data_IF_277699751028
#
_entry.id   IF_277699751028
#
_cell.length_a   1.000
_cell.length_b   1.000
_cell.length_c   1.000
_cell.angle_alpha   90.00
_cell.angle_beta   90.00
_cell.angle_gamma   90.00
#
_symmetry.space_group_name_H-M   'P 1'
#
loop_
_entity.id
_entity.type
_entity.pdbx_description
1 polymer ?
#
# COMPACT_ATOMS: atom_id res chain seq x y z
N UNK A 1 5.37 -14.28 18.09
CA UNK A 1 4.76 -14.73 16.93
C UNK A 1 4.13 -13.42 16.78
N UNK A 2 4.42 -13.36 15.46
CA UNK A 2 4.17 -11.40 15.12
C UNK A 2 2.97 -11.74 13.98
N UNK A 3 1.73 -11.34 14.68
CA UNK A 3 0.41 -11.40 13.80
C UNK A 3 0.36 -10.64 12.21
N UNK A 4 0.81 -11.16 11.62
CA UNK A 4 1.54 -10.82 10.20
C UNK A 4 0.74 -9.63 9.28
N UNK A 5 1.51 -8.44 9.50
CA UNK A 5 0.63 -7.42 8.77
C UNK A 5 0.49 -7.31 7.45
N UNK A 6 -0.95 -6.94 7.09
CA UNK A 6 -1.24 -7.49 5.80
C UNK A 6 -0.41 -6.98 4.46
N UNK A 7 -0.32 -8.12 3.71
CA UNK A 7 1.10 -7.97 2.11
C UNK A 7 -0.03 -8.16 1.12
N UNK A 8 0.28 -7.60 0.18
CA UNK A 8 -0.46 -7.18 -1.43
C UNK A 8 0.71 -7.54 -2.50
N UNK A 9 0.25 -8.04 -3.25
CA UNK A 9 0.04 -7.92 -4.59
C UNK A 9 -0.65 -7.16 -5.30
N UNK A 10 -0.07 -6.00 -6.27
CA UNK A 10 -1.46 -5.18 -7.19
C UNK A 10 -0.99 -5.25 -8.37
N UNK A 11 -1.85 -5.49 -9.24
CA UNK A 11 -1.85 -5.84 -10.64
C UNK A 11 -1.56 -4.38 -11.50
N UNK A 12 -1.18 -4.69 -12.78
CA UNK A 12 -0.03 -3.06 -13.37
C UNK A 12 -1.61 -1.70 -13.52
N UNK A 13 -2.36 -2.12 -13.25
CA UNK A 13 -3.59 -1.29 -13.49
C UNK A 13 -3.36 -0.11 -12.22
N UNK A 14 -2.88 -0.47 -11.08
CA UNK A 14 -3.32 -0.02 -9.86
C UNK A 14 -1.69 0.49 -8.92
N UNK A 15 -0.53 0.72 -10.05
CA UNK A 15 0.60 1.05 -9.87
C UNK A 15 0.71 2.26 -8.60
N UNK A 16 -0.28 3.23 -8.56
CA UNK A 16 -0.18 4.45 -7.61
C UNK A 16 -0.70 3.84 -6.52
N UNK A 17 -1.93 3.04 -6.32
CA UNK A 17 -2.02 2.24 -4.85
C UNK A 17 -1.09 1.75 -4.47
N UNK A 18 -0.30 0.67 -5.74
CA UNK A 18 1.17 0.04 -5.10
C UNK A 18 1.81 0.46 -4.15
N UNK A 19 2.51 2.46 -4.88
CA UNK A 19 3.42 3.54 -3.89
C UNK A 19 2.93 3.44 -2.77
N UNK A 20 1.61 3.92 -2.60
CA UNK A 20 0.63 4.37 -1.40
C UNK A 20 1.23 3.35 -0.54
N UNK A 21 0.63 2.02 -0.34
CA UNK A 21 0.29 0.75 0.26
C UNK A 21 2.02 0.90 0.93
N UNK A 22 2.87 0.57 0.02
CA UNK A 22 4.78 0.92 0.54
C UNK A 22 5.02 2.70 1.05
N UNK A 23 4.17 3.51 0.78
CA UNK A 23 4.35 4.16 2.10
C UNK A 23 4.21 4.49 2.93
N UNK A 24 2.76 4.06 3.07
CA UNK A 24 2.32 3.53 4.50
C UNK A 24 3.10 2.25 5.23
N UNK A 25 3.84 1.82 4.59
CA UNK A 25 4.66 0.75 5.61
C UNK A 25 4.10 -0.54 5.21
N UNK A 26 3.37 -1.07 4.24
CA UNK A 26 3.20 -2.33 3.75
C UNK A 26 3.78 -2.58 2.68
N UNK A 27 3.96 -3.87 2.97
CA UNK A 27 4.54 -5.05 1.85
C UNK A 27 3.66 -5.23 1.17
N UNK A 28 4.48 -4.36 -0.35
CA UNK A 28 3.24 -4.68 -2.09
C UNK A 28 4.40 -4.58 -3.18
N UNK A 29 4.33 -5.90 -3.01
CA UNK A 29 4.48 -6.40 -5.38
C UNK A 29 3.75 -5.39 -6.51
N UNK A 30 4.35 -4.97 -6.64
CA UNK A 30 3.87 -4.24 -7.80
C UNK A 30 4.05 -5.25 -9.27
N UNK A 31 2.91 -5.90 -9.70
CA UNK A 31 2.75 -7.13 -10.77
C UNK A 31 2.84 -6.51 -12.36
N UNK A 32 3.45 -5.25 -12.34
CA UNK A 32 3.36 -4.35 -13.65
C UNK A 32 3.78 -4.96 -15.18
N UNK A 33 4.71 -6.36 -14.87
CA UNK A 33 5.10 -7.15 -16.16
C UNK A 33 4.38 -8.52 -15.93
N UNK A 34 4.01 -9.09 -14.44
CA UNK A 34 3.51 -10.00 -14.28
C UNK A 34 1.95 -10.64 -15.23
N UNK A 35 2.41 -12.08 -15.26
CA UNK A 35 1.29 -12.41 -16.08
C UNK A 35 0.33 -12.95 -15.10
N UNK A 36 -1.11 -13.45 -15.05
CA UNK A 36 -2.16 -13.35 -14.12
C UNK A 36 -2.16 -14.94 -12.92
N UNK A 37 -1.02 -15.76 -13.78
CA UNK A 37 -0.99 -17.23 -12.85
C UNK A 37 0.27 -16.86 -12.41
N UNK A 38 1.41 -16.04 -12.77
CA UNK A 38 2.49 -15.03 -11.82
C UNK A 38 1.84 -14.88 -10.48
N UNK A 39 0.90 -14.06 -10.66
CA UNK A 39 0.03 -12.72 -9.53
C UNK A 39 -0.23 -14.35 -8.48
N UNK A 40 -1.24 -14.93 -9.11
CA UNK A 40 -2.03 -15.93 -8.31
C UNK A 40 -1.03 -16.58 -7.42
N UNK A 41 0.35 -16.99 -7.88
CA UNK A 41 1.13 -18.15 -7.45
C UNK A 41 1.49 -17.49 -6.61
N UNK A 42 1.76 -15.97 -6.61
CA UNK A 42 2.91 -15.11 -5.91
C UNK A 42 1.84 -15.11 -4.63
N UNK A 43 0.79 -14.85 -4.91
CA UNK A 43 -0.31 -15.01 -3.69
C UNK A 43 -0.32 -15.54 -2.66
N UNK A 44 -0.63 -16.78 -3.09
CA UNK A 44 -0.88 -18.21 -3.25
C UNK A 44 0.87 -18.56 -1.82
N UNK A 45 1.67 -18.45 -2.93
CA UNK A 45 2.82 -18.82 -1.83
C UNK A 45 2.87 -17.73 -0.62
N UNK A 46 3.04 -16.45 -0.61
CA UNK A 46 3.41 -15.70 0.56
C UNK A 46 2.37 -15.15 1.17
N UNK A 47 1.32 -15.44 1.06
CA UNK A 47 -0.03 -14.75 1.38
C UNK A 47 -0.72 -13.54 1.45
N UNK A 48 -0.57 -13.51 0.12
CA UNK A 48 -0.73 -12.14 -0.14
C UNK A 48 -2.41 -11.69 -0.65
N UNK A 49 -2.68 -10.51 -0.40
CA UNK A 49 -4.17 -10.11 -0.86
C UNK A 49 -3.85 -9.54 -2.31
N UNK A 50 -4.75 -9.85 -3.29
CA UNK A 50 -4.58 -9.34 -4.36
C UNK A 50 -5.45 -8.55 -4.55
N UNK A 51 -5.02 -7.19 -4.80
CA UNK A 51 -5.73 -5.91 -5.35
C UNK A 51 -5.44 -5.72 -6.91
N UNK A 52 -6.94 -5.88 -7.28
CA UNK A 52 -7.05 -5.46 -9.08
C UNK A 52 -8.48 -5.03 -9.42
N UNK A 53 -8.28 -3.97 -10.56
CA UNK A 53 -9.07 -3.67 -11.22
C UNK A 53 -9.91 -4.96 -12.67
N UNK A 54 -9.20 -6.09 -12.39
CA UNK A 54 -9.62 -7.20 -13.21
C UNK A 54 -10.29 -8.09 -12.72
N UNK A 55 -11.64 -8.71 -13.15
CA UNK A 55 -12.67 -9.21 -13.15
C UNK A 55 -12.44 -10.55 -13.24
N UNK A 56 -11.66 -10.61 -14.09
CA UNK A 56 -11.16 -12.19 -14.66
C UNK A 56 -10.05 -13.17 -13.54
N UNK A 57 -9.28 -11.91 -13.64
CA UNK A 57 -7.95 -11.79 -12.14
C UNK A 57 -8.47 -12.42 -10.96
N UNK A 58 -9.23 -11.51 -10.39
CA UNK A 58 -10.30 -11.37 -9.19
C UNK A 58 -11.06 -12.48 -9.12
N UNK A 59 -11.65 -13.20 -10.24
CA UNK A 59 -12.48 -14.97 -9.79
C UNK A 59 -11.78 -15.64 -10.15
N UNK A 60 -10.60 -15.56 -10.72
CA UNK A 60 -9.54 -16.59 -10.93
C UNK A 60 -9.04 -16.50 -9.36
N UNK A 61 -8.37 -15.67 -8.83
CA UNK A 61 -8.19 -15.88 -7.35
C UNK A 61 -8.89 -16.09 -5.87
N UNK A 62 -10.53 -15.83 -6.09
CA UNK A 62 -11.47 -16.55 -5.69
C UNK A 62 -11.56 -17.74 -5.34
N UNK A 63 -11.60 -18.51 -6.50
CA UNK A 63 -11.68 -19.79 -7.11
C UNK A 63 -10.92 -20.94 -6.72
N UNK A 64 -9.52 -20.11 -6.41
CA UNK A 64 -8.49 -20.45 -5.81
C UNK A 64 -8.60 -20.65 -4.32
N UNK A 65 -9.29 -20.21 -3.54
CA UNK A 65 -9.26 -19.38 -2.22
C UNK A 65 -8.49 -18.75 -1.70
N UNK A 66 -8.02 -17.71 -2.48
CA UNK A 66 -7.18 -16.65 -2.37
C UNK A 66 -7.62 -15.62 -2.03
N UNK A 67 -7.44 -14.72 -1.10
CA UNK A 67 -7.70 -13.14 -0.44
C UNK A 67 -7.88 -12.77 -1.54
N UNK A 68 -8.60 -11.70 -2.41
CA UNK A 68 -8.34 -11.21 -3.29
C UNK A 68 -9.11 -9.43 -3.43
N UNK A 69 -9.24 -8.17 -3.66
CA UNK A 69 -10.19 -7.17 -3.36
C UNK A 69 -10.18 -6.43 -4.74
N UNK A 70 -11.32 -6.66 -5.59
CA UNK A 70 -11.81 -6.08 -6.62
C UNK A 70 -12.31 -4.30 -6.49
N UNK A 71 -11.53 -3.86 -6.80
CA UNK A 71 -11.20 -2.13 -6.91
C UNK A 71 -11.69 -1.64 -7.91
N UNK A 72 -12.88 -1.06 -7.53
CA UNK A 72 -13.79 -0.33 -9.32
C UNK A 72 -13.66 1.31 -8.86
N UNK A 73 -13.51 1.63 -7.92
CA UNK A 73 -13.40 3.22 -7.53
C UNK A 73 -12.76 3.75 -8.23
N UNK A 74 -13.19 5.36 -8.92
CA UNK A 74 -11.96 5.92 -9.57
C UNK A 74 -11.23 6.74 -9.07
N UNK A 75 -11.10 6.75 -8.19
CA UNK A 75 -9.85 7.62 -6.81
C UNK A 75 -9.21 7.13 -5.60
N UNK A 76 -8.16 7.49 -5.71
CA UNK A 76 -7.22 6.60 -5.27
C UNK A 76 -7.60 6.94 -3.23
N UNK A 77 -8.11 8.16 -3.05
CA UNK A 77 -8.70 7.87 -1.50
C UNK A 77 -9.92 6.82 -1.49
N UNK A 78 -10.66 6.68 -1.92
CA UNK A 78 -11.82 5.47 -2.33
C UNK A 78 -10.97 4.10 -2.19
N UNK A 79 -9.84 4.13 -3.03
CA UNK A 79 -9.39 2.72 -3.24
C UNK A 79 -8.99 2.36 -1.68
N UNK A 80 -7.96 3.57 -0.99
CA UNK A 80 -7.29 3.48 0.27
C UNK A 80 -8.45 3.28 1.40
N UNK A 81 -9.47 3.77 1.46
CA UNK A 81 -10.91 3.43 2.04
C UNK A 81 -10.96 2.20 1.96
N UNK A 82 -11.25 1.69 1.07
CA UNK A 82 -11.93 0.39 0.93
C UNK A 82 -10.63 -0.64 1.60
N UNK A 83 -9.65 -0.25 0.99
CA UNK A 83 -9.16 -1.63 1.93
C UNK A 83 -8.34 -1.25 2.93
N UNK A 84 -8.25 -0.34 3.30
CA UNK A 84 -8.44 -0.20 4.85
C UNK A 84 -9.45 -0.51 5.64
N UNK A 85 -10.68 -0.29 5.38
CA UNK A 85 -12.23 -1.04 5.75
C UNK A 85 -12.12 -2.67 5.59
N UNK A 86 -11.40 -3.05 4.40
CA UNK A 86 -11.52 -4.57 4.77
C UNK A 86 -10.25 -5.45 5.26
N UNK A 87 -9.37 -4.52 5.12
CA UNK A 87 -8.01 -5.49 5.82
C UNK A 87 -6.79 -4.57 6.83
N UNK A 88 -7.59 -3.72 7.23
CA UNK A 88 -7.31 -2.74 8.71
C UNK A 88 -5.93 -2.05 8.26
N UNK A 89 -5.50 -1.57 7.13
CA UNK A 89 -3.98 -0.91 6.86
C UNK A 89 -4.98 0.22 7.50
N UNK A 90 -3.50 1.09 8.27
CA UNK A 90 -3.87 2.03 8.78
C UNK A 90 -3.10 3.30 7.58
N UNK A 91 -4.70 4.09 7.76
CA UNK A 91 -4.19 5.20 7.05
C UNK A 91 -3.07 6.33 7.34
N UNK A 92 -2.25 6.03 7.64
CA UNK A 92 -1.56 7.35 8.12
C UNK A 92 0.32 6.55 7.75
N UNK A 93 0.81 7.57 7.71
CA UNK A 93 2.17 7.05 7.27
C UNK A 93 2.93 6.17 8.90
N UNK A 94 3.63 5.20 9.21
CA UNK A 94 4.54 5.21 9.97
C UNK A 94 5.94 4.72 9.48
N UNK A 95 7.01 5.78 9.46
CA UNK A 95 7.97 6.43 9.56
C UNK A 95 9.18 5.01 9.80
N UNK A 96 8.69 4.43 10.59
CA UNK A 96 9.28 3.24 10.82
C UNK A 96 9.73 1.91 10.14
N UNK A 97 8.56 2.17 9.38
CA UNK A 97 7.82 0.64 8.84
C UNK A 97 7.86 1.40 7.40
N UNK A 98 8.04 2.59 6.49
CA UNK A 98 7.62 2.80 5.13
C UNK A 98 8.92 2.60 4.46
N UNK A 99 8.46 2.13 3.23
CA UNK A 99 9.28 1.30 2.18
C UNK A 99 9.52 1.86 0.69
N UNK A 100 10.43 1.66 -0.03
CA UNK A 100 10.73 2.21 -1.12
C UNK A 100 9.18 2.69 -1.61
N UNK A 101 8.92 3.10 -2.46
CA UNK A 101 7.73 3.86 -3.61
C UNK A 101 7.80 2.93 -4.70
N UNK A 102 9.64 2.87 -5.32
CA UNK A 102 9.64 2.21 -6.70
C UNK A 102 9.82 1.03 -6.33
N UNK A 103 10.33 0.48 -5.41
CA UNK A 103 11.11 -1.12 -5.34
C UNK A 103 10.74 -1.69 -4.26
N UNK A 104 9.75 -1.39 -2.86
CA UNK A 104 9.19 -1.73 -1.89
C UNK A 104 9.98 -2.35 -0.74
N UNK A 105 11.44 -2.14 -0.92
CA UNK A 105 12.46 -2.54 0.38
C UNK A 105 12.13 -1.19 1.00
N UNK A 106 12.17 -1.91 2.43
CA UNK A 106 12.18 -1.14 3.76
C UNK A 106 13.01 0.05 3.74
N UNK A 107 12.64 1.05 4.11
CA UNK A 107 13.52 2.27 3.73
C UNK A 107 14.34 2.19 5.65
N UNK A 108 15.79 2.84 5.32
CA UNK A 108 16.52 2.84 6.71
C UNK A 108 16.39 4.37 6.80
N UNK A 109 16.28 4.62 8.22
CA UNK A 109 16.61 5.85 8.65
C UNK A 109 17.65 6.49 8.58
N UNK A 110 18.52 7.37 8.21
CA UNK A 110 20.19 7.59 7.99
C UNK A 110 20.12 9.10 8.36
N UNK A 111 21.55 9.38 9.71
CA UNK A 111 22.38 10.59 9.79
C UNK A 111 22.38 11.28 8.64
N UNK A 112 21.92 12.39 9.29
CA UNK A 112 22.22 13.82 7.80
C UNK A 112 23.12 13.59 7.37
N UNK A 113 24.54 13.58 7.84
CA UNK A 113 25.36 13.49 7.01
C UNK A 113 25.84 12.29 6.11
N UNK A 114 25.18 11.11 6.15
CA UNK A 114 25.13 10.21 5.00
C UNK A 114 24.58 10.43 3.73
N UNK A 115 23.68 11.78 4.19
CA UNK A 115 22.92 12.32 2.47
C UNK A 115 23.45 13.66 2.31
N UNK A 116 24.86 13.81 2.60
CA UNK A 116 25.02 15.47 2.63
C UNK A 116 25.75 15.94 0.60
N UNK A 117 25.58 14.52 0.03
CA UNK A 117 26.17 14.63 -1.46
C UNK A 117 25.67 13.88 -2.35
N UNK A 118 24.22 13.49 -1.53
CA UNK A 118 23.24 12.90 -2.29
C UNK A 118 21.87 13.33 -2.94
N UNK A 119 21.87 14.10 -1.88
CA UNK A 119 20.81 15.07 -2.01
C UNK A 119 20.90 16.45 -2.63
N UNK A 120 20.02 17.67 -3.28
CA UNK A 120 20.45 18.97 -3.59
C UNK A 120 21.07 19.43 -2.21
N UNK A 121 22.17 20.54 -2.33
CA UNK A 121 22.16 21.63 -1.11
C UNK A 121 21.09 21.86 -0.26
N UNK A 122 19.98 22.70 -0.85
CA UNK A 122 19.23 23.48 -0.42
C UNK A 122 17.86 22.28 -0.06
N UNK A 123 17.88 21.03 -0.07
CA UNK A 123 16.94 20.04 0.86
C UNK A 123 17.59 19.77 1.65
N UNK A 124 19.66 19.06 1.64
CA UNK A 124 20.16 18.74 3.09
C UNK A 124 19.99 20.22 3.92
N UNK A 125 19.91 21.58 3.85
CA UNK A 125 19.92 22.51 4.54
C UNK A 125 18.61 22.51 4.99
N UNK A 126 17.38 22.23 4.51
CA UNK A 126 16.30 22.21 5.03
C UNK A 126 15.43 21.17 5.50
N UNK A 127 15.87 20.54 5.66
CA UNK A 127 15.70 18.78 6.51
C UNK A 127 16.15 18.38 7.25
N UNK A 128 15.58 17.50 8.10
CA UNK A 128 16.75 16.87 9.47
C UNK A 128 16.77 14.99 9.24
N UNK A 129 15.60 15.08 9.01
CA UNK A 129 15.64 13.56 8.39
C UNK A 129 15.63 13.07 7.47
N UNK A 130 16.21 11.82 7.16
CA UNK A 130 16.44 11.25 5.91
C UNK A 130 15.98 9.44 6.09
N UNK A 131 15.83 8.99 4.37
CA UNK A 131 15.69 7.65 4.35
C UNK A 131 16.55 7.44 3.34
N UNK A 132 17.21 6.71 3.27
CA UNK A 132 17.21 5.62 2.37
C UNK A 132 16.95 4.48 1.95
N UNK A 133 16.62 4.09 0.48
CA UNK A 133 16.62 2.82 0.24
C UNK A 133 17.73 2.10 0.09
N UNK A 134 18.12 0.85 0.75
CA UNK A 134 19.56 0.44 0.35
C UNK A 134 19.67 -0.87 -1.01
N UNK A 135 18.33 -0.70 -1.34
CA UNK A 135 18.24 -1.09 -2.88
C UNK A 135 18.97 -0.18 -4.23
N UNK A 136 17.82 0.64 -4.27
CA UNK A 136 17.97 1.44 -4.63
C UNK A 136 19.22 2.87 -5.33
N UNK A 137 19.27 3.01 -3.86
CA UNK A 137 20.17 3.98 -3.06
C UNK A 137 19.16 5.93 -3.39
N UNK A 138 18.01 5.63 -3.83
CA UNK A 138 17.10 6.85 -3.47
C UNK A 138 16.78 7.20 -1.90
N UNK A 139 16.81 8.58 -1.89
CA UNK A 139 16.68 9.10 -0.63
C UNK A 139 15.22 9.67 -0.24
N UNK A 140 14.62 9.79 0.46
CA UNK A 140 13.34 10.66 0.54
C UNK A 140 13.40 11.71 2.17
N UNK A 141 12.88 12.24 2.20
CA UNK A 141 12.52 13.08 3.29
C UNK A 141 11.07 13.75 3.03
N UNK A 142 10.09 14.15 4.28
CA UNK A 142 8.78 14.72 4.69
C UNK A 142 9.29 16.37 3.96
N UNK A 143 9.10 16.30 2.58
CA UNK A 143 8.99 17.74 1.77
C UNK A 143 7.71 18.26 1.30
N UNK A 144 7.61 19.50 0.43
CA UNK A 144 6.19 20.01 -0.07
C UNK A 144 5.35 18.67 -0.21
N UNK A 145 5.85 17.59 -0.67
CA UNK A 145 4.90 16.64 -1.19
C UNK A 145 4.04 16.35 -0.17
N UNK A 146 4.77 16.36 0.97
CA UNK A 146 3.92 15.92 2.28
C UNK A 146 2.56 16.45 1.92
N UNK A 147 2.17 17.58 1.97
CA UNK A 147 1.04 17.83 2.26
C UNK A 147 -0.35 17.31 1.10
N UNK A 148 0.37 17.29 0.23
CA UNK A 148 -0.65 16.12 -0.66
C UNK A 148 -0.77 14.64 -0.14
N UNK A 149 0.49 13.96 0.33
CA UNK A 149 0.07 12.67 0.92
C UNK A 149 -1.07 13.14 2.10
N UNK A 150 -0.53 13.80 3.24
CA UNK A 150 -1.95 14.04 3.79
C UNK A 150 -3.44 14.01 3.40
N UNK A 151 -3.13 15.28 2.56
CA UNK A 151 -4.43 15.55 1.85
C UNK A 151 -4.91 13.97 1.75
N UNK A 152 -4.92 13.56 0.36
CA UNK A 152 -4.99 12.34 -0.09
C UNK A 152 -5.39 11.22 1.43
N UNK A 153 -4.43 11.23 2.47
CA UNK A 153 -5.39 10.01 3.61
C UNK A 153 -6.35 10.66 4.27
N UNK A 154 -6.33 11.98 4.51
CA UNK A 154 -7.61 13.27 4.84
C UNK A 154 -8.84 12.68 4.28
N UNK A 155 -8.47 12.48 3.17
CA UNK A 155 -9.99 12.39 2.30
C UNK A 155 -10.61 10.86 2.99
N UNK A 156 -9.36 10.01 2.49
CA UNK A 156 -9.05 8.06 2.79
C UNK A 156 -9.46 8.09 4.16
N UNK A 157 -9.51 9.03 4.80
CA UNK A 157 -10.07 8.67 6.39
C UNK A 157 -11.65 8.80 6.20
N UNK A 158 -11.58 10.19 5.88
CA UNK A 158 -13.15 10.76 5.75
C UNK A 158 -14.14 9.52 4.87
N UNK A 159 -13.75 9.01 4.10
CA UNK A 159 -14.26 7.28 3.14
C UNK A 159 -14.19 6.76 3.69
N UNK A 160 -13.27 6.24 4.23
CA UNK A 160 -13.11 4.72 5.20
C UNK A 160 -14.75 5.06 6.43
N UNK A 161 -15.04 6.26 7.18
CA UNK A 161 -16.27 6.33 8.11
C UNK A 161 -17.53 5.73 6.89
N UNK A 162 -17.97 6.55 6.21
CA UNK A 162 -18.30 6.32 4.87
C UNK A 162 -18.83 4.83 4.47
N UNK A 163 -17.74 4.19 4.03
CA UNK A 163 -17.62 2.50 4.09
C UNK A 163 -17.81 1.77 4.72
N UNK A 164 -17.10 2.34 5.96
CA UNK A 164 -17.32 0.91 7.32
C UNK A 164 -19.44 0.93 7.94
N UNK A 165 -19.94 2.04 7.48
CA UNK A 165 -21.42 2.90 8.07
C UNK A 165 -21.90 1.79 6.72
N UNK A 166 -21.66 1.27 5.33
CA UNK A 166 -22.33 1.02 4.34
C UNK A 166 -21.69 -0.61 4.94
N UNK A 167 -20.85 -1.04 4.94
CA UNK A 167 -20.33 -2.47 5.29
C UNK A 167 -21.75 -2.98 6.96
N UNK A 168 -21.39 -2.45 7.95
CA UNK A 168 -22.68 -2.22 8.98
C UNK A 168 -23.91 -3.05 8.44
N UNK A 169 -24.49 -2.15 7.82
CA UNK A 169 -25.99 -2.09 6.80
C UNK A 169 -26.14 -2.97 5.53
N UNK A 170 -24.81 -4.13 5.39
CA UNK A 170 -25.35 -4.97 4.57
C UNK A 170 -25.47 -4.52 3.16
N UNK A 171 -25.32 -3.42 2.64
CA UNK A 171 -25.28 -2.50 1.55
C UNK A 171 -24.15 -3.00 0.37
N UNK A 172 -22.86 -3.65 0.55
CA UNK A 172 -22.33 -4.00 0.10
C UNK A 172 -21.40 -5.22 0.06
N UNK A 173 -21.79 -6.05 -0.38
CA UNK A 173 -21.85 -7.69 -0.77
C UNK A 173 -20.33 -7.96 -1.27
N UNK A 174 -19.10 -7.95 -0.22
CA UNK A 174 -17.64 -8.48 -0.89
C UNK A 174 -17.90 -9.65 -0.44
N UNK A 175 -17.52 -10.70 -0.92
CA UNK A 175 -17.00 -11.74 -0.71
C UNK A 175 -15.72 -11.58 0.20
N UNK A 176 -15.85 -11.86 1.17
CA UNK A 176 -14.39 -11.65 2.07
C UNK A 176 -14.73 -10.65 3.26
N UNK A 177 -15.82 -10.32 4.11
CA UNK A 177 -15.89 -9.42 5.17
C UNK A 177 -14.48 -9.38 5.94
N UNK A 178 -14.56 -8.44 6.70
CA UNK A 178 -12.87 -7.62 6.57
C UNK A 178 -11.78 -9.37 7.19
N UNK A 179 -11.36 -9.35 6.15
CA UNK A 179 -9.95 -10.67 6.25
C UNK A 179 -9.00 -10.34 7.51
N UNK A 180 -10.07 -10.85 8.48
CA UNK A 180 -9.38 -11.35 10.32
C UNK A 180 -8.11 -11.49 10.14
N UNK A 181 -7.04 -11.31 10.29
CA UNK A 181 -5.87 -11.49 10.58
C UNK A 181 -6.12 -12.55 11.43
N UNK A 182 -5.41 -13.83 10.62
CA UNK A 182 -6.00 -15.46 11.51
C UNK A 182 -5.06 -15.13 13.11
N UNK A 183 -6.26 -15.36 13.87
CA UNK A 183 -5.66 -14.81 15.42
C UNK A 183 -4.09 -15.85 16.03
#
# INVERSE_FOLDING_TARGET
>A
MTTGEAKFIVDAMLGSLARWLRILGYDTVYGSRMEDWLILRRAELEGRIILTRDRGLHHKALKRGLKSILLQDDDLASMLAKVSGLTGVRLYVDYERTRCPEDNTPLRKVDKEEVKDKVPPRVYSMHEDFWVCPRCGKVYWVGNHWKMIESILGDARGKLGFFKGQLKRGMVNEPGAPFRADA
#
